data_IF_078823647946
#
_entry.id   IF_078823647946
#
_cell.length_a   1.000
_cell.length_b   1.000
_cell.length_c   1.000
_cell.angle_alpha   90.00
_cell.angle_beta   90.00
_cell.angle_gamma   90.00
#
_symmetry.space_group_name_H-M   'P 1'
#
loop_
_entity.id
_entity.type
_entity.pdbx_description
1 polymer ?
#
# COMPACT_ATOMS: atom_id res chain seq x y z
N UNK A 1 -37.16 4.19 -18.59
CA UNK A 1 -36.33 5.37 -17.90
C UNK A 1 -37.28 5.68 -16.86
N UNK A 2 -38.22 5.04 -16.32
CA UNK A 2 -38.96 5.08 -15.22
C UNK A 2 -38.72 4.22 -14.05
N UNK A 3 -38.38 3.11 -14.79
CA UNK A 3 -38.83 2.05 -13.84
C UNK A 3 -36.92 2.00 -13.12
N UNK A 4 -36.15 2.76 -13.55
CA UNK A 4 -34.64 2.29 -13.23
C UNK A 4 -34.30 3.37 -12.05
N UNK A 5 -35.17 4.04 -11.89
CA UNK A 5 -35.01 5.11 -10.45
C UNK A 5 -35.98 4.26 -9.70
N UNK A 6 -36.81 3.61 -9.64
CA UNK A 6 -37.34 3.18 -8.61
C UNK A 6 -36.56 2.10 -8.34
N UNK A 7 -35.57 1.60 -8.60
CA UNK A 7 -35.14 0.08 -8.32
C UNK A 7 -33.74 0.82 -7.21
N UNK A 8 -33.13 1.83 -7.46
CA UNK A 8 -32.09 2.39 -7.27
C UNK A 8 -32.80 2.96 -5.61
N UNK A 9 -33.72 3.60 -5.56
CA UNK A 9 -34.61 4.16 -4.43
C UNK A 9 -34.67 2.83 -3.31
N UNK A 10 -35.53 2.24 -4.09
CA UNK A 10 -35.48 0.83 -3.06
C UNK A 10 -33.97 0.31 -2.33
N UNK A 11 -33.07 0.08 -3.10
CA UNK A 11 -31.88 -0.56 -2.74
C UNK A 11 -31.06 0.51 -2.00
N UNK A 12 -31.16 2.01 -2.23
CA UNK A 12 -31.48 2.96 -1.00
C UNK A 12 -31.42 2.89 -0.21
N UNK A 13 -33.16 3.39 -0.41
CA UNK A 13 -34.41 2.46 0.62
C UNK A 13 -33.93 1.52 1.77
N UNK A 14 -33.28 0.22 1.27
CA UNK A 14 -33.10 -0.59 1.70
C UNK A 14 -31.40 -0.62 2.67
N UNK A 15 -30.32 -0.05 2.58
CA UNK A 15 -29.40 0.37 2.88
C UNK A 15 -29.42 1.58 4.03
N UNK A 16 -30.34 2.45 3.89
CA UNK A 16 -30.52 3.42 4.78
C UNK A 16 -31.36 2.64 6.20
N UNK A 17 -32.30 1.59 5.62
CA UNK A 17 -33.46 1.33 6.53
C UNK A 17 -32.34 -0.13 7.43
N UNK A 18 -31.52 -0.39 7.07
CA UNK A 18 -30.20 -1.11 7.70
C UNK A 18 -29.17 -0.70 8.40
N UNK A 19 -29.12 0.61 7.84
CA UNK A 19 -28.74 1.45 8.85
C UNK A 19 -29.33 2.16 9.89
N UNK A 20 -30.25 2.63 9.34
CA UNK A 20 -30.75 3.50 10.60
C UNK A 20 -31.68 2.80 11.63
N UNK A 21 -32.53 1.61 11.59
CA UNK A 21 -33.38 1.39 12.27
C UNK A 21 -33.30 -0.21 13.60
N UNK A 22 -33.79 0.07 14.88
CA UNK A 22 -34.10 -0.52 15.48
C UNK A 22 -34.23 -2.46 15.53
N UNK A 23 -34.14 -3.36 16.24
CA UNK A 23 -33.90 -4.51 16.21
C UNK A 23 -35.32 -4.80 15.62
N UNK A 24 -36.69 -4.48 15.69
CA UNK A 24 -38.13 -4.61 15.42
C UNK A 24 -38.58 -4.54 14.41
N UNK A 25 -38.26 -3.69 13.41
CA UNK A 25 -38.95 -3.48 12.65
C UNK A 25 -38.70 -4.45 10.79
N UNK A 26 -37.09 -4.06 11.07
CA UNK A 26 -36.36 -5.50 10.14
C UNK A 26 -37.63 -6.84 10.54
N UNK A 27 -37.79 -7.36 11.86
CA UNK A 27 -38.59 -8.37 12.31
C UNK A 27 -39.91 -8.71 11.56
N UNK A 28 -40.94 -7.27 11.43
CA UNK A 28 -41.93 -7.12 10.76
C UNK A 28 -42.03 -7.60 8.86
N UNK A 29 -40.96 -6.55 8.34
CA UNK A 29 -40.66 -6.68 7.33
C UNK A 29 -40.44 -8.23 7.02
N UNK A 30 -39.73 -8.71 7.44
CA UNK A 30 -38.94 -10.20 7.24
C UNK A 30 -40.08 -10.90 7.36
N UNK A 31 -40.94 -11.13 8.32
CA UNK A 31 -41.96 -12.05 8.54
C UNK A 31 -42.98 -11.92 7.57
N UNK A 32 -43.46 -10.70 6.86
CA UNK A 32 -44.55 -10.72 5.79
C UNK A 32 -43.68 -11.50 4.81
N UNK A 33 -42.25 -11.31 4.42
CA UNK A 33 -41.33 -12.05 3.32
C UNK A 33 -41.64 -13.65 3.70
N UNK A 34 -41.18 -14.10 4.78
CA UNK A 34 -41.10 -15.30 5.39
C UNK A 34 -42.82 -16.28 5.37
N UNK A 35 -43.80 -15.57 5.43
CA UNK A 35 -45.06 -15.60 4.50
C UNK A 35 -45.20 -15.77 3.27
N UNK A 36 -44.87 -15.20 2.53
CA UNK A 36 -45.02 -15.59 1.14
C UNK A 36 -44.39 -16.98 0.74
N UNK A 37 -45.23 -17.90 0.63
CA UNK A 37 -45.21 -19.00 0.32
C UNK A 37 -45.85 -19.12 -1.16
N UNK A 38 -44.35 -19.83 -2.36
CA UNK A 38 -43.49 -19.75 -2.12
C UNK A 38 -42.41 -18.91 -1.74
N UNK A 39 -41.13 -18.97 -1.38
CA UNK A 39 -40.18 -18.16 -1.17
C UNK A 39 -39.25 -17.87 -2.70
N UNK A 40 -39.03 -17.37 -2.80
CA UNK A 40 -38.25 -16.97 -4.02
C UNK A 40 -36.51 -17.21 -3.70
N UNK A 41 -36.21 -18.26 -4.37
CA UNK A 41 -34.57 -18.76 -4.18
C UNK A 41 -33.35 -17.24 -4.05
N UNK A 42 -33.53 -16.54 -4.55
CA UNK A 42 -32.76 -14.90 -4.82
C UNK A 42 -33.13 -14.59 -3.46
N UNK A 43 -34.26 -14.46 -2.62
CA UNK A 43 -33.98 -13.68 -1.51
C UNK A 43 -33.31 -14.30 -0.44
N UNK A 44 -33.19 -15.09 -0.92
CA UNK A 44 -32.38 -16.15 0.50
C UNK A 44 -31.32 -15.70 1.15
N UNK A 45 -30.31 -15.18 0.05
CA UNK A 45 -29.03 -14.49 0.65
C UNK A 45 -29.12 -13.18 1.56
N UNK A 46 -30.32 -12.07 1.61
CA UNK A 46 -30.57 -10.97 1.81
C UNK A 46 -31.49 -12.12 3.44
N UNK A 47 -32.01 -12.96 3.14
CA UNK A 47 -32.99 -13.02 4.55
C UNK A 47 -31.61 -13.91 5.97
N UNK A 48 -30.24 -14.73 5.26
CA UNK A 48 -29.24 -14.97 5.70
C UNK A 48 -28.77 -13.77 6.40
N UNK A 49 -29.02 -12.82 5.74
CA UNK A 49 -27.61 -12.03 6.07
C UNK A 49 -28.06 -11.15 7.56
N UNK A 50 -29.67 -10.68 7.45
CA UNK A 50 -30.63 -10.69 8.31
C UNK A 50 -30.32 -11.58 9.59
N UNK A 51 -30.67 -13.05 9.43
CA UNK A 51 -30.59 -13.69 10.20
C UNK A 51 -28.80 -13.57 11.41
N UNK A 52 -28.04 -13.15 10.62
CA UNK A 52 -26.72 -13.12 11.12
C UNK A 52 -26.47 -12.15 11.79
N UNK A 53 -27.34 -10.71 11.42
CA UNK A 53 -27.09 -9.85 12.13
C UNK A 53 -28.15 -9.73 13.27
N UNK A 54 -29.06 -10.39 13.39
CA UNK A 54 -30.05 -10.48 14.63
C UNK A 54 -29.82 -11.37 16.03
N UNK A 55 -29.50 -12.80 14.96
CA UNK A 55 -28.99 -13.99 15.86
C UNK A 55 -27.84 -14.34 15.51
N UNK A 56 -26.66 -13.99 15.41
CA UNK A 56 -25.35 -14.54 15.02
C UNK A 56 -25.52 -16.52 15.71
N UNK A 57 -25.59 -16.54 16.57
CA UNK A 57 -25.77 -17.47 17.52
C UNK A 57 -26.69 -18.65 17.22
N UNK A 58 -27.84 -18.24 16.79
CA UNK A 58 -29.09 -19.02 16.81
C UNK A 58 -28.45 -19.81 15.21
N UNK A 59 -28.83 -18.42 14.23
CA UNK A 59 -28.27 -18.75 13.61
C UNK A 59 -26.94 -19.85 13.02
N UNK A 60 -26.09 -20.13 13.84
CA UNK A 60 -24.67 -20.80 13.32
C UNK A 60 -24.90 -22.38 14.04
N UNK A 61 -25.53 -21.95 14.97
CA UNK A 61 -26.14 -23.64 15.70
C UNK A 61 -27.10 -24.52 15.27
N UNK A 62 -28.17 -23.37 14.81
CA UNK A 62 -29.51 -24.46 14.35
C UNK A 62 -29.32 -23.98 12.75
N UNK A 63 -29.70 -23.34 12.32
CA UNK A 63 -29.95 -22.81 10.94
C UNK A 63 -29.22 -22.69 9.68
N UNK A 64 -27.98 -22.31 10.62
CA UNK A 64 -27.31 -22.55 8.97
C UNK A 64 -26.79 -23.98 8.88
N UNK A 65 -27.01 -25.18 9.19
CA UNK A 65 -27.08 -26.59 8.46
C UNK A 65 -27.96 -26.91 7.51
N UNK A 66 -29.27 -26.43 7.95
CA UNK A 66 -30.10 -26.21 7.15
C UNK A 66 -30.29 -25.74 5.48
N UNK A 67 -29.87 -24.26 6.34
CA UNK A 67 -29.33 -23.89 4.73
C UNK A 67 -28.50 -24.21 3.72
N UNK A 68 -27.21 -24.92 4.28
CA UNK A 68 -26.56 -25.46 3.93
C UNK A 68 -26.64 -26.91 3.03
N UNK A 69 -27.80 -27.84 3.51
CA UNK A 69 -28.66 -29.14 2.88
C UNK A 69 -29.59 -28.55 1.64
N UNK A 70 -29.97 -27.02 2.32
CA UNK A 70 -31.01 -27.17 1.04
C UNK A 70 -30.35 -26.51 0.12
N UNK A 71 -29.36 -26.05 -0.02
CA UNK A 71 -28.40 -25.09 -1.23
C UNK A 71 -27.81 -26.59 -2.34
N UNK A 72 -27.24 -27.59 -1.18
CA UNK A 72 -26.57 -28.61 -1.52
C UNK A 72 -28.15 -29.65 -2.72
N UNK A 73 -29.30 -29.30 -2.21
CA UNK A 73 -30.38 -30.46 -2.31
C UNK A 73 -30.50 -29.31 -3.77
N UNK A 74 -31.17 -28.57 -3.98
CA UNK A 74 -31.47 -27.17 -4.53
C UNK A 74 -30.19 -27.52 -5.98
N UNK A 75 -28.71 -27.63 -5.51
CA UNK A 75 -28.01 -28.21 -6.55
C UNK A 75 -27.81 -28.96 -7.51
N UNK A 76 -28.94 -30.43 -6.81
CA UNK A 76 -29.17 -31.55 -7.26
C UNK A 76 -30.03 -31.78 -7.78
N UNK A 77 -31.27 -30.82 -7.50
CA UNK A 77 -32.37 -30.98 -8.13
C UNK A 77 -33.05 -29.96 -9.27
N UNK A 78 -32.64 -28.49 -9.00
CA UNK A 78 -32.76 -27.71 -9.65
C UNK A 78 -32.27 -27.50 -11.16
N UNK A 79 -32.92 -26.87 -12.44
CA UNK A 79 -32.47 -26.12 -13.32
C UNK A 79 -31.73 -24.84 -13.07
N UNK A 80 -32.22 -24.20 -11.75
CA UNK A 80 -31.40 -22.73 -11.82
C UNK A 80 -30.71 -22.93 -11.03
N UNK A 81 -29.93 -23.34 -11.54
CA UNK A 81 -28.26 -23.61 -11.18
C UNK A 81 -27.73 -22.04 -10.40
N UNK A 82 -27.73 -20.93 -11.31
CA UNK A 82 -27.38 -20.12 -10.93
C UNK A 82 -27.52 -19.23 -9.38
N UNK A 83 -28.90 -19.17 -9.08
CA UNK A 83 -29.65 -18.52 -7.81
C UNK A 83 -29.18 -19.11 -6.38
N UNK A 84 -28.72 -20.90 -7.11
CA UNK A 84 -28.43 -22.07 -5.98
C UNK A 84 -26.76 -21.31 -5.60
N UNK A 85 -26.09 -21.29 -6.67
CA UNK A 85 -24.61 -21.11 -6.67
C UNK A 85 -24.36 -19.48 -5.72
N UNK A 86 -25.03 -18.70 -6.21
CA UNK A 86 -25.36 -17.29 -5.32
C UNK A 86 -25.50 -17.68 -4.07
N UNK A 87 -26.45 -18.25 -3.18
CA UNK A 87 -27.04 -18.79 -2.47
C UNK A 87 -25.64 -19.58 -1.68
N UNK A 88 -24.86 -20.35 -2.15
CA UNK A 88 -24.53 -21.14 -1.63
C UNK A 88 -22.95 -20.46 -1.45
N UNK A 89 -22.64 -19.23 -2.17
CA UNK A 89 -21.72 -18.47 -2.31
C UNK A 89 -21.52 -17.70 -1.38
N UNK A 90 -23.29 -17.05 -0.84
CA UNK A 90 -23.07 -15.80 0.68
C UNK A 90 -22.95 -17.02 2.13
N UNK A 91 -23.59 -18.00 1.77
CA UNK A 91 -23.40 -19.07 2.72
C UNK A 91 -21.89 -19.05 2.63
N UNK A 92 -21.20 -19.50 2.38
CA UNK A 92 -19.85 -19.57 2.55
C UNK A 92 -18.60 -18.29 2.85
N UNK A 93 -19.47 -17.59 2.14
CA UNK A 93 -18.51 -16.31 2.28
C UNK A 93 -18.94 -15.60 3.73
N UNK A 94 -20.51 -15.98 4.83
CA UNK A 94 -20.28 -15.68 6.22
C UNK A 94 -19.65 -16.19 6.90
N UNK A 95 -19.58 -17.75 6.49
CA UNK A 95 -18.48 -18.56 7.92
C UNK A 95 -16.70 -18.01 7.46
N UNK A 96 -16.46 -17.40 6.31
CA UNK A 96 -15.26 -16.98 6.54
C UNK A 96 -15.22 -15.73 7.88
N UNK A 97 -16.47 -15.35 8.37
CA UNK A 97 -15.78 -14.28 9.52
C UNK A 97 -16.15 -15.37 10.67
N UNK A 98 -15.92 -16.19 10.95
CA UNK A 98 -15.72 -17.20 11.44
C UNK A 98 -14.58 -17.80 11.98
N UNK A 99 -13.85 -17.49 10.48
CA UNK A 99 -12.57 -17.99 10.54
C UNK A 99 -11.99 -19.27 10.77
N UNK A 100 -12.83 -20.23 10.55
CA UNK A 100 -12.91 -21.79 10.98
C UNK A 100 -12.74 -22.43 9.27
N UNK A 101 -11.99 -21.98 8.90
CA UNK A 101 -11.04 -22.28 7.01
C UNK A 101 -11.41 -23.71 6.86
N UNK A 102 -11.02 -24.84 7.67
CA UNK A 102 -10.59 -26.23 7.40
C UNK A 102 -12.00 -26.75 7.52
N UNK A 103 -12.90 -26.41 8.41
CA UNK A 103 -14.07 -26.82 7.78
C UNK A 103 -15.00 -26.20 6.76
N UNK A 104 -14.87 -25.28 6.51
CA UNK A 104 -15.05 -24.47 5.69
C UNK A 104 -14.61 -24.95 4.02
N UNK A 105 -13.39 -25.35 4.16
CA UNK A 105 -13.24 -26.09 2.71
C UNK A 105 -13.29 -27.26 2.69
N UNK A 106 -14.07 -28.17 3.88
CA UNK A 106 -14.07 -29.44 3.98
C UNK A 106 -15.89 -29.52 3.36
N UNK A 107 -16.71 -28.30 3.58
CA UNK A 107 -18.01 -28.06 3.26
C UNK A 107 -18.21 -28.14 1.45
N UNK A 108 -16.85 -26.75 1.32
CA UNK A 108 -16.84 -26.73 -0.26
C UNK A 108 -16.34 -27.60 -1.28
N UNK A 109 -15.56 -28.55 -0.65
CA UNK A 109 -15.14 -29.64 -1.29
C UNK A 109 -15.68 -30.75 -1.66
N UNK A 110 -17.14 -30.89 -0.44
CA UNK A 110 -18.38 -32.11 -0.27
C UNK A 110 -19.26 -30.80 -1.52
N UNK A 111 -19.14 -29.95 -1.50
CA UNK A 111 -20.07 -29.32 -2.76
C UNK A 111 -19.52 -29.40 -4.04
N UNK A 112 -18.34 -29.65 -4.10
CA UNK A 112 -18.01 -29.41 -5.58
C UNK A 112 -17.78 -30.45 -6.43
N UNK A 113 -17.47 -31.70 -5.63
CA UNK A 113 -17.17 -33.09 -5.68
C UNK A 113 -18.33 -33.75 -6.93
N UNK A 114 -17.59 -34.29 -8.00
CA UNK A 114 -18.29 -34.67 -9.43
C UNK A 114 -19.13 -33.55 -10.53
N UNK A 115 -18.83 -32.25 -9.89
CA UNK A 115 -19.00 -30.64 -10.54
C UNK A 115 -17.72 -30.61 -11.17
N UNK A 116 -18.29 -29.62 -12.38
CA UNK A 116 -17.33 -28.60 -13.20
C UNK A 116 -16.76 -27.27 -12.32
N UNK A 117 -15.98 -26.78 -11.83
CA UNK A 117 -15.79 -25.94 -11.07
C UNK A 117 -15.79 -24.79 -11.94
N UNK A 118 -15.08 -25.14 -13.31
CA UNK A 118 -15.59 -23.68 -14.30
C UNK A 118 -16.97 -23.28 -14.65
N UNK A 119 -18.00 -24.24 -14.50
CA UNK A 119 -18.99 -23.66 -14.61
C UNK A 119 -19.86 -22.80 -13.18
N UNK A 120 -19.00 -22.56 -12.21
CA UNK A 120 -19.17 -21.62 -10.98
C UNK A 120 -18.32 -21.00 -10.78
N UNK A 121 -17.64 -20.11 -11.84
CA UNK A 121 -16.64 -19.18 -11.40
C UNK A 121 -16.12 -18.78 -10.11
N UNK A 122 -17.25 -17.75 -9.16
CA UNK A 122 -17.00 -17.16 -8.03
C UNK A 122 -17.03 -18.45 -7.25
N UNK A 123 -17.75 -19.65 -6.91
CA UNK A 123 -17.27 -20.55 -6.21
C UNK A 123 -15.82 -21.18 -6.57
N UNK A 124 -15.28 -20.94 -7.81
CA UNK A 124 -14.13 -21.17 -8.00
C UNK A 124 -13.13 -20.66 -7.42
N UNK A 125 -13.27 -19.47 -7.50
CA UNK A 125 -12.83 -18.18 -6.81
C UNK A 125 -12.58 -17.90 -5.37
N UNK A 126 -13.57 -18.43 -4.60
CA UNK A 126 -13.45 -18.80 -3.34
C UNK A 126 -13.02 -20.14 -2.56
N UNK A 127 -13.04 -21.39 -3.41
CA UNK A 127 -12.22 -22.47 -3.03
C UNK A 127 -10.97 -22.16 -3.46
N UNK A 128 -10.74 -20.79 -4.31
CA UNK A 128 -9.24 -21.55 -5.05
C UNK A 128 -8.12 -20.81 -3.69
N UNK A 129 -8.91 -19.52 -2.68
CA UNK A 129 -8.80 -18.88 -1.62
C UNK A 129 -8.76 -19.91 -0.23
N UNK A 130 -9.92 -20.35 -0.24
CA UNK A 130 -9.52 -21.58 0.79
C UNK A 130 -8.45 -22.31 0.69
N UNK A 131 -8.03 -22.97 -0.39
CA UNK A 131 -7.18 -24.09 -0.44
C UNK A 131 -5.81 -23.43 -0.30
N UNK A 132 -5.57 -22.30 -1.02
CA UNK A 132 -4.46 -21.51 -0.55
C UNK A 132 -4.35 -21.45 0.96
N UNK A 133 -5.14 -20.66 1.96
CA UNK A 133 -5.00 -20.72 2.95
C UNK A 133 -4.61 -21.89 3.86
N UNK A 134 -5.16 -22.70 3.42
CA UNK A 134 -5.04 -24.28 4.31
C UNK A 134 -3.28 -24.56 3.46
N UNK A 135 -3.56 -24.82 1.94
CA UNK A 135 -1.98 -24.73 1.90
C UNK A 135 -0.89 -23.69 2.60
N UNK A 136 -0.95 -22.55 2.74
CA UNK A 136 -0.02 -21.61 3.59
C UNK A 136 -0.22 -22.17 5.25
N UNK A 137 -0.86 -22.49 5.54
CA UNK A 137 -1.09 -22.98 7.01
C UNK A 137 -0.04 -24.31 7.27
N UNK A 138 -0.26 -25.07 6.33
CA UNK A 138 0.25 -26.51 6.38
C UNK A 138 1.79 -26.42 5.99
N UNK A 139 2.18 -25.35 4.95
CA UNK A 139 3.42 -25.24 4.54
C UNK A 139 4.39 -24.24 5.49
N UNK A 140 3.70 -23.64 6.72
CA UNK A 140 4.08 -23.06 7.98
C UNK A 140 4.46 -23.85 8.88
N UNK A 141 3.66 -24.82 8.87
CA UNK A 141 3.98 -26.18 10.12
C UNK A 141 5.11 -27.30 9.65
N UNK A 142 4.77 -27.21 8.12
CA UNK A 142 6.15 -27.78 7.58
C UNK A 142 7.38 -27.84 8.15
N UNK A 143 7.46 -26.40 8.17
CA UNK A 143 8.75 -25.55 7.73
C UNK A 143 9.19 -25.60 9.26
N UNK A 144 8.18 -25.20 10.27
CA UNK A 144 8.80 -24.86 11.33
C UNK A 144 8.69 -26.28 12.15
N UNK A 145 8.53 -27.57 12.06
CA UNK A 145 9.03 -28.74 12.07
C UNK A 145 9.85 -29.13 12.47
N UNK A 146 10.62 -28.35 11.06
CA UNK A 146 12.44 -28.88 11.12
C UNK A 146 12.48 -30.20 10.10
N UNK A 147 12.05 -30.69 10.24
CA UNK A 147 11.91 -32.62 9.88
C UNK A 147 11.36 -32.36 8.62
N UNK A 148 12.46 -32.66 7.36
CA UNK A 148 12.31 -32.96 5.98
C UNK A 148 11.88 -34.41 5.86
N UNK A 149 10.16 -34.40 5.83
CA UNK A 149 9.52 -35.71 5.19
C UNK A 149 9.21 -35.59 3.84
N UNK A 150 9.62 -36.33 2.66
CA UNK A 150 9.20 -36.14 1.65
C UNK A 150 7.80 -36.18 1.23
N UNK A 151 6.94 -37.43 1.83
CA UNK A 151 5.50 -37.60 1.33
C UNK A 151 5.20 -36.00 1.84
N UNK A 152 5.48 -35.49 2.96
CA UNK A 152 4.70 -34.03 3.17
C UNK A 152 5.27 -33.10 2.14
N UNK A 153 6.09 -32.93 1.90
CA UNK A 153 6.64 -32.13 0.60
C UNK A 153 5.84 -32.45 -0.78
N UNK A 154 5.96 -33.74 -1.08
CA UNK A 154 5.27 -34.04 -2.45
C UNK A 154 3.80 -33.99 -2.09
N UNK A 155 3.32 -34.07 -1.15
CA UNK A 155 1.61 -33.28 -0.75
C UNK A 155 1.82 -31.63 -0.95
N UNK A 156 2.69 -31.01 -0.45
CA UNK A 156 2.44 -29.46 -0.93
C UNK A 156 2.23 -29.33 -1.87
N UNK A 157 3.47 -30.29 -2.97
CA UNK A 157 3.48 -29.51 -4.45
C UNK A 157 2.10 -29.35 -4.50
N UNK A 158 1.49 -30.91 -4.81
CA UNK A 158 0.44 -31.63 -5.81
C UNK A 158 -0.73 -30.00 -5.26
N UNK A 159 -0.76 -30.19 -3.84
CA UNK A 159 -1.73 -28.88 -3.61
C UNK A 159 -1.39 -27.69 -4.20
N UNK A 160 0.23 -27.57 -4.17
CA UNK A 160 0.22 -25.83 -5.02
C UNK A 160 0.20 -26.04 -6.41
N UNK A 161 0.49 -27.24 -7.25
CA UNK A 161 0.29 -27.28 -8.61
C UNK A 161 -1.53 -27.00 -8.59
N UNK A 162 -2.40 -27.41 -7.85
CA UNK A 162 -3.84 -27.31 -7.89
C UNK A 162 -4.35 -25.59 -7.75
N UNK A 163 -4.04 -25.57 -6.78
CA UNK A 163 -4.24 -23.97 -5.87
C UNK A 163 -3.75 -22.85 -7.36
N UNK A 164 -2.29 -23.06 -8.00
CA UNK A 164 -2.15 -22.06 -8.69
C UNK A 164 -2.81 -22.41 -10.41
N UNK A 165 -3.42 -23.64 -10.39
CA UNK A 165 -3.98 -23.52 -11.21
C UNK A 165 -5.77 -23.11 -11.17
N UNK A 166 -6.09 -23.52 -10.14
CA UNK A 166 -7.33 -23.03 -9.77
C UNK A 166 -7.69 -20.99 -10.07
N UNK A 167 -6.02 -20.36 -9.03
CA UNK A 167 -5.89 -19.23 -9.21
C UNK A 167 -5.79 -18.49 -10.42
N UNK A 168 -5.02 -19.15 -11.51
CA UNK A 168 -4.99 -18.81 -12.83
C UNK A 168 -6.35 -18.61 -13.54
N UNK A 169 -7.25 -19.79 -13.19
CA UNK A 169 -8.39 -19.83 -13.88
C UNK A 169 -9.23 -19.30 -13.74
N UNK A 170 -9.57 -18.85 -12.32
CA UNK A 170 -10.10 -17.61 -10.96
C UNK A 170 -9.68 -15.93 -12.07
N UNK A 171 -8.34 -15.71 -12.41
CA UNK A 171 -8.06 -14.61 -13.36
C UNK A 171 -8.43 -14.62 -14.44
N UNK A 172 -8.88 -15.47 -15.33
CA UNK A 172 -9.18 -15.84 -16.55
C UNK A 172 -10.58 -15.39 -16.54
N UNK A 173 -11.21 -15.21 -15.96
CA UNK A 173 -12.58 -15.76 -15.65
C UNK A 173 -12.59 -13.85 -14.91
N UNK A 174 -12.59 -13.68 -14.24
CA UNK A 174 -12.15 -12.34 -13.32
C UNK A 174 -10.69 -11.45 -13.44
N UNK A 175 -10.40 -10.86 -14.61
CA UNK A 175 -8.86 -10.40 -14.36
C UNK A 175 -8.85 -9.12 -13.03
N UNK A 176 -9.86 -8.42 -13.63
CA UNK A 176 -9.47 -7.20 -12.10
C UNK A 176 -9.68 -7.60 -10.40
N UNK A 177 -9.54 -9.11 -10.77
CA UNK A 177 -9.38 -9.59 -8.56
C UNK A 177 -8.47 -9.11 -8.47
N UNK A 178 -7.94 -8.25 -7.67
CA UNK A 178 -6.15 -8.02 -7.34
C UNK A 178 -5.71 -8.83 -6.15
N UNK A 179 -7.14 -9.24 -5.46
CA UNK A 179 -6.58 -9.83 -4.14
C UNK A 179 -5.95 -11.64 -4.50
N UNK A 180 -6.31 -11.41 -5.59
CA UNK A 180 -5.74 -13.33 -5.79
C UNK A 180 -4.60 -13.14 -6.54
N UNK A 181 -3.98 -12.40 -7.37
CA UNK A 181 -2.25 -12.05 -7.48
C UNK A 181 -1.39 -12.38 -6.23
N UNK A 182 -1.60 -12.15 -5.19
CA UNK A 182 -0.63 -12.18 -4.30
C UNK A 182 -0.77 -13.78 -3.82
N UNK A 183 -1.46 -14.06 -3.87
CA UNK A 183 -1.82 -15.59 -3.28
C UNK A 183 -1.18 -17.08 -4.93
N UNK A 184 -1.67 -16.03 -5.68
CA UNK A 184 -1.10 -16.99 -7.26
C UNK A 184 0.59 -16.76 -7.56
N UNK A 185 1.28 -15.65 -7.08
CA UNK A 185 2.63 -15.22 -6.92
C UNK A 185 3.26 -16.01 -6.00
N UNK A 186 2.32 -16.40 -4.75
CA UNK A 186 3.18 -16.95 -3.66
C UNK A 186 3.32 -18.36 -4.42
N UNK A 187 2.48 -19.00 -4.16
CA UNK A 187 2.51 -20.39 -5.05
C UNK A 187 2.97 -20.64 -6.00
N UNK A 188 3.30 -19.71 -6.95
CA UNK A 188 4.19 -20.23 -8.22
C UNK A 188 5.54 -20.12 -7.91
N UNK A 189 5.91 -18.78 -7.03
CA UNK A 189 7.18 -18.80 -6.18
C UNK A 189 7.58 -20.34 -5.78
N UNK A 190 6.79 -20.57 -4.97
CA UNK A 190 7.13 -22.03 -4.30
C UNK A 190 7.38 -23.24 -4.95
N UNK A 191 6.64 -23.20 -6.61
CA UNK A 191 6.92 -23.84 -7.69
C UNK A 191 7.92 -23.59 -8.50
N UNK A 192 8.84 -22.91 -8.03
CA UNK A 192 10.01 -22.39 -9.07
C UNK A 192 9.82 -21.52 -10.15
N UNK A 193 8.72 -21.15 -10.57
CA UNK A 193 8.41 -20.37 -11.63
C UNK A 193 8.69 -18.82 -12.33
N UNK A 194 9.34 -18.63 -11.03
CA UNK A 194 10.03 -17.28 -10.98
C UNK A 194 9.77 -16.29 -11.85
N UNK A 195 10.34 -16.65 -13.51
CA UNK A 195 9.69 -16.41 -14.92
C UNK A 195 8.67 -15.82 -14.94
N UNK A 196 7.41 -16.54 -14.94
CA UNK A 196 6.04 -16.50 -14.88
C UNK A 196 5.69 -15.49 -13.83
N UNK A 197 5.92 -15.85 -13.15
CA UNK A 197 5.49 -14.39 -11.81
C UNK A 197 5.85 -13.37 -12.45
N UNK A 198 7.34 -12.74 -13.20
CA UNK A 198 7.71 -11.38 -13.45
C UNK A 198 6.43 -10.90 -14.76
N UNK A 199 6.32 -12.21 -15.44
CA UNK A 199 5.95 -11.50 -16.73
C UNK A 199 4.19 -11.20 -16.49
N UNK A 200 3.38 -12.24 -15.84
CA UNK A 200 2.29 -12.32 -15.00
C UNK A 200 2.30 -10.72 -14.60
N UNK A 201 3.08 -10.48 -13.55
CA UNK A 201 2.84 -9.13 -12.98
C UNK A 201 3.08 -7.84 -14.33
N UNK A 202 3.94 -7.93 -15.18
CA UNK A 202 4.04 -6.88 -16.34
C UNK A 202 2.62 -7.07 -17.00
N UNK A 203 2.16 -8.38 -17.42
CA UNK A 203 0.72 -8.51 -17.84
C UNK A 203 -0.60 -7.80 -16.86
N UNK A 204 -0.12 -7.48 -15.46
CA UNK A 204 -1.06 -6.79 -14.63
C UNK A 204 -0.71 -5.39 -14.60
N UNK A 205 0.22 -4.78 -14.64
CA UNK A 205 0.78 -3.67 -14.75
C UNK A 205 -0.25 -2.82 -16.06
N UNK A 206 0.35 -3.47 -17.44
CA UNK A 206 0.21 -3.05 -18.74
C UNK A 206 -1.70 -3.14 -18.81
N UNK A 207 -2.37 -4.00 -18.30
CA UNK A 207 -3.66 -4.15 -18.41
C UNK A 207 -4.53 -3.40 -17.09
N UNK A 208 -3.54 -2.64 -16.24
CA UNK A 208 -3.83 -2.04 -15.16
C UNK A 208 -3.00 -1.09 -14.78
N UNK A 209 -2.55 0.42 -15.56
CA UNK A 209 -1.36 1.09 -15.17
C UNK A 209 -1.64 1.88 -14.03
N UNK A 210 -2.79 2.36 -13.78
CA UNK A 210 -3.64 3.52 -12.96
C UNK A 210 -3.73 2.02 -11.30
N UNK A 211 -3.30 0.92 -11.19
CA UNK A 211 -3.67 0.44 -10.27
C UNK A 211 -2.16 0.44 -9.17
N UNK A 212 -2.05 0.98 -7.95
CA UNK A 212 -0.44 0.95 -7.32
C UNK A 212 -0.49 -0.12 -6.61
N UNK A 213 -1.09 -1.23 -6.78
CA UNK A 213 -1.26 -2.40 -6.11
C UNK A 213 -0.01 -3.28 -6.99
N UNK A 214 -0.66 -3.36 -8.20
CA UNK A 214 0.61 -3.83 -9.24
C UNK A 214 1.86 -3.27 -9.67
N UNK A 215 2.17 -2.01 -9.01
CA UNK A 215 3.77 -1.31 -9.09
C UNK A 215 4.32 -2.14 -7.26
N UNK A 216 3.49 -1.94 -6.15
CA UNK A 216 3.98 -2.44 -4.89
C UNK A 216 4.52 -3.66 -5.04
N UNK A 217 4.03 -4.60 -6.25
CA UNK A 217 4.09 -6.00 -6.15
C UNK A 217 4.94 -6.14 -6.77
N UNK A 218 5.14 -5.93 -8.52
CA UNK A 218 6.54 -5.56 -9.18
C UNK A 218 7.84 -5.24 -8.05
N UNK A 219 7.22 -3.89 -7.70
CA UNK A 219 8.41 -3.32 -7.45
C UNK A 219 9.11 -4.56 -6.09
N UNK A 220 8.58 -5.15 -5.36
CA UNK A 220 8.53 -5.63 -4.07
C UNK A 220 9.64 -7.59 -5.08
N UNK A 221 8.77 -7.82 -6.06
CA UNK A 221 9.18 -9.05 -6.40
C UNK A 221 10.37 -8.71 -7.24
N UNK A 222 10.69 -7.40 -7.74
CA UNK A 222 12.10 -7.30 -8.20
C UNK A 222 13.23 -7.09 -7.52
N UNK A 223 12.73 -6.42 -6.00
CA UNK A 223 13.78 -6.50 -5.02
C UNK A 223 14.38 -7.42 -4.61
N UNK A 224 13.25 -8.79 -4.37
CA UNK A 224 13.64 -10.16 -3.86
C UNK A 224 14.61 -10.60 -5.32
N UNK A 225 13.97 -10.98 -6.50
CA UNK A 225 14.26 -12.00 -7.38
C UNK A 225 14.64 -11.42 -8.24
N UNK A 226 14.90 -10.01 -8.42
CA UNK A 226 15.74 -9.29 -9.82
C UNK A 226 16.46 -8.43 -9.67
N UNK A 227 17.04 -8.18 -8.21
CA UNK A 227 18.10 -6.90 -7.83
C UNK A 227 18.62 -5.95 -8.53
N UNK A 228 19.48 -6.67 -9.25
CA UNK A 228 20.31 -5.77 -10.03
C UNK A 228 19.53 -4.86 -11.10
N UNK A 229 18.17 -5.02 -11.23
CA UNK A 229 17.53 -4.23 -12.38
C UNK A 229 16.43 -3.14 -12.00
N UNK A 230 17.51 -2.49 -11.14
CA UNK A 230 17.35 -1.35 -10.28
C UNK A 230 16.31 0.24 -11.21
N UNK A 231 16.81 0.02 -12.87
CA UNK A 231 16.02 0.90 -13.14
C UNK A 231 14.60 0.68 -13.02
N UNK A 232 13.95 -0.96 -13.06
CA UNK A 232 12.65 -0.92 -13.34
C UNK A 232 12.21 -1.05 -11.53
N UNK A 233 12.89 -1.27 -10.84
CA UNK A 233 12.73 -1.07 -9.42
C UNK A 233 12.45 0.51 -8.98
N UNK A 234 12.74 1.31 -9.26
CA UNK A 234 13.14 2.80 -9.57
C UNK A 234 11.74 3.13 -10.15
N UNK A 235 11.32 2.77 -11.25
CA UNK A 235 10.48 2.92 -12.60
C UNK A 235 9.20 2.72 -11.90
N UNK A 236 8.98 1.39 -10.99
CA UNK A 236 8.01 1.06 -9.91
C UNK A 236 7.42 2.05 -9.22
N UNK A 237 8.00 2.22 -8.36
CA UNK A 237 8.05 3.49 -7.14
C UNK A 237 7.97 4.34 -7.16
N UNK A 238 8.54 5.01 -8.71
CA UNK A 238 8.53 6.51 -9.07
C UNK A 238 7.14 6.76 -9.40
N UNK A 239 6.27 5.39 -10.15
CA UNK A 239 5.29 5.33 -11.18
C UNK A 239 3.83 5.41 -9.64
N UNK A 240 4.04 4.63 -8.07
CA UNK A 240 3.74 4.73 -7.05
C UNK A 240 3.13 5.36 -6.64
N UNK A 241 4.27 6.59 -6.50
CA UNK A 241 3.83 7.97 -6.21
C UNK A 241 3.40 8.91 -6.60
N UNK A 242 3.20 9.00 -7.85
CA UNK A 242 2.64 9.51 -8.56
C UNK A 242 0.94 9.07 -8.81
N UNK A 243 0.38 7.82 -8.01
CA UNK A 243 -0.33 6.99 -7.81
C UNK A 243 -0.86 7.69 -6.88
N UNK A 244 0.05 7.52 -5.49
CA UNK A 244 0.21 7.19 -4.41
C UNK A 244 0.83 8.24 -3.55
N UNK A 245 1.26 9.38 -3.35
CA UNK A 245 2.15 10.41 -3.09
C UNK A 245 2.51 10.31 -1.67
N UNK A 246 1.77 9.10 -0.80
CA UNK A 246 2.54 9.30 0.69
C UNK A 246 2.44 7.53 1.20
N UNK A 247 2.57 6.90 -0.41
CA UNK A 247 3.58 6.02 -0.38
C UNK A 247 4.20 5.44 0.42
N UNK A 248 4.34 4.89 1.83
CA UNK A 248 5.58 4.26 2.17
C UNK A 248 6.60 3.07 2.15
N UNK A 249 5.93 2.08 0.97
CA UNK A 249 6.75 1.60 0.68
C UNK A 249 7.83 2.33 -0.64
N UNK A 250 7.18 3.39 -1.35
CA UNK A 250 7.60 3.90 -2.55
C UNK A 250 8.49 4.56 -1.72
N UNK A 251 8.39 5.57 -0.84
CA UNK A 251 9.24 6.54 0.06
C UNK A 251 10.40 6.03 0.50
N UNK A 252 10.46 4.86 1.08
CA UNK A 252 11.43 4.29 1.62
C UNK A 252 12.52 3.67 0.83
N UNK A 253 12.14 2.77 -0.40
CA UNK A 253 12.73 2.29 -0.93
C UNK A 253 13.80 3.53 -1.82
N UNK A 254 12.87 4.22 -2.68
CA UNK A 254 13.74 5.75 -3.62
C UNK A 254 14.66 6.06 -2.03
N UNK A 255 14.66 6.45 -1.44
CA UNK A 255 15.11 6.96 -0.32
C UNK A 255 16.38 5.98 0.10
N UNK A 256 16.25 4.96 0.44
CA UNK A 256 17.33 3.84 0.27
C UNK A 256 18.25 3.38 -0.65
N UNK A 257 17.60 3.81 -1.84
CA UNK A 257 18.74 3.33 -2.92
C UNK A 257 19.47 4.94 -3.31
N UNK A 258 18.92 6.11 -3.20
CA UNK A 258 19.24 7.25 -2.90
C UNK A 258 21.00 7.13 -1.64
N UNK A 259 20.97 6.51 -0.82
CA UNK A 259 22.14 6.25 -0.16
C UNK A 259 23.02 5.76 -0.61
N UNK A 260 22.53 4.02 -1.02
CA UNK A 260 23.27 3.43 -1.28
C UNK A 260 23.95 3.80 -2.72
N UNK A 261 23.38 4.48 -3.67
CA UNK A 261 24.03 5.22 -5.03
C UNK A 261 25.08 6.10 -4.62
N UNK A 262 24.91 6.80 -3.12
CA UNK A 262 25.75 7.69 -2.85
C UNK A 262 27.20 8.15 -3.14
N UNK A 263 27.65 6.17 -2.53
CA UNK A 263 29.29 6.10 -2.46
C UNK A 263 30.04 6.22 -3.67
N UNK A 264 29.57 6.24 -4.62
CA UNK A 264 30.22 6.70 -6.36
C UNK A 264 30.14 7.79 -6.76
N UNK A 265 29.26 8.70 -6.94
CA UNK A 265 28.89 9.53 -7.66
C UNK A 265 29.59 11.09 -6.73
N UNK A 266 30.53 11.63 -7.80
CA UNK A 266 30.65 13.30 -7.56
C UNK A 266 29.96 13.67 -8.15
N UNK A 267 29.72 14.93 -7.48
CA UNK A 267 28.32 15.86 -7.77
C UNK A 267 28.09 16.00 -9.31
N UNK A 268 29.03 15.83 -10.10
CA UNK A 268 28.49 16.06 -11.82
C UNK A 268 28.76 15.08 -12.49
N UNK A 269 28.64 13.52 -11.90
CA UNK A 269 27.61 12.82 -12.95
C UNK A 269 26.65 13.13 -13.76
N UNK A 270 25.96 12.89 -15.02
CA UNK A 270 24.84 13.20 -15.40
C UNK A 270 24.09 11.99 -14.84
N UNK A 271 22.54 12.50 -14.33
CA UNK A 271 21.68 11.68 -13.39
C UNK A 271 21.27 10.47 -14.77
N UNK A 272 21.61 8.97 -14.30
CA UNK A 272 21.56 7.98 -15.20
C UNK A 272 19.85 7.39 -14.60
N UNK A 273 19.45 6.52 -15.62
CA UNK A 273 18.56 5.92 -15.25
C UNK A 273 18.51 5.19 -13.70
N UNK A 274 19.45 4.83 -13.30
CA UNK A 274 19.34 4.05 -12.09
C UNK A 274 20.05 4.95 -11.05
N UNK A 275 20.29 6.32 -10.99
CA UNK A 275 20.42 6.75 -10.11
C UNK A 275 19.26 7.88 -9.81
N UNK A 276 19.00 8.81 -8.52
CA UNK A 276 17.80 9.59 -7.22
C UNK A 276 18.62 10.80 -7.13
N UNK A 277 17.97 11.94 -7.72
CA UNK A 277 18.96 12.80 -7.69
C UNK A 277 18.25 13.32 -6.41
N UNK A 278 19.13 14.04 -5.79
CA UNK A 278 19.36 14.94 -4.33
C UNK A 278 17.45 15.70 -4.17
N UNK A 279 17.31 16.41 -5.24
CA UNK A 279 16.29 17.04 -5.72
C UNK A 279 15.11 16.16 -5.39
N UNK A 280 14.74 15.33 -5.89
CA UNK A 280 13.73 14.03 -5.81
C UNK A 280 13.71 13.82 -4.36
N UNK A 281 14.35 13.21 -3.96
CA UNK A 281 14.37 12.96 -2.42
C UNK A 281 13.92 14.03 -1.75
N UNK A 282 14.26 15.23 -2.33
CA UNK A 282 14.19 16.44 -1.13
C UNK A 282 12.97 16.59 -1.30
N UNK A 283 12.51 17.08 -2.50
CA UNK A 283 11.02 16.98 -2.47
C UNK A 283 9.98 16.11 -2.28
N UNK A 284 10.09 14.73 -2.11
CA UNK A 284 9.12 13.51 -1.56
C UNK A 284 9.33 13.79 -0.03
N UNK A 285 10.35 14.41 0.95
CA UNK A 285 10.73 14.79 1.96
C UNK A 285 10.07 16.36 2.62
N UNK A 286 9.64 16.85 1.87
CA UNK A 286 8.54 18.16 1.57
C UNK A 286 7.58 17.94 1.20
N UNK A 287 7.02 17.39 0.44
CA UNK A 287 5.81 16.59 -0.41
C UNK A 287 4.85 15.94 1.34
N UNK A 288 5.77 14.89 1.83
CA UNK A 288 5.54 13.88 3.24
C UNK A 288 4.94 15.26 4.26
N UNK A 289 5.72 15.94 4.49
CA UNK A 289 5.69 17.16 5.86
C UNK A 289 4.76 17.44 5.21
N UNK A 290 4.02 18.37 4.22
CA UNK A 290 2.77 18.94 4.02
C UNK A 290 1.73 18.63 4.22
N UNK A 291 1.87 17.01 4.00
CA UNK A 291 0.35 15.96 4.55
C UNK A 291 1.00 15.59 6.26
N UNK A 292 2.10 15.77 6.58
CA UNK A 292 2.25 15.24 8.41
C UNK A 292 3.26 16.12 8.93
N UNK A 293 2.70 17.63 8.98
CA UNK A 293 2.70 18.79 9.22
C UNK A 293 3.42 18.51 11.08
N UNK A 294 2.47 17.63 11.79
CA UNK A 294 2.66 17.69 12.90
C UNK A 294 3.61 16.28 13.52
N UNK A 295 4.00 15.35 12.12
CA UNK A 295 4.65 14.09 12.92
C UNK A 295 6.01 14.31 13.45
N UNK A 296 6.83 14.34 14.49
CA UNK A 296 7.72 14.58 14.85
C UNK A 296 8.88 13.36 14.17
N UNK A 297 8.56 11.98 13.72
CA UNK A 297 9.32 11.07 13.29
C UNK A 297 10.03 11.40 11.54
N UNK A 298 8.39 12.06 11.01
CA UNK A 298 8.86 12.48 9.66
C UNK A 298 9.95 13.97 9.56
N UNK A 299 9.99 14.52 10.52
CA UNK A 299 10.77 15.84 10.71
C UNK A 299 12.14 15.43 11.48
N UNK A 300 12.21 14.46 11.97
CA UNK A 300 13.56 13.48 12.51
C UNK A 300 14.55 13.12 11.18
N UNK A 301 13.67 12.72 10.36
CA UNK A 301 14.33 11.63 9.47
C UNK A 301 14.67 12.76 8.26
N UNK A 302 13.86 13.81 7.75
CA UNK A 302 14.75 15.01 7.12
C UNK A 302 15.38 15.36 7.49
N UNK A 303 15.46 15.69 9.33
CA UNK A 303 16.74 16.40 9.39
C UNK A 303 17.51 15.78 9.70
N UNK A 304 17.68 14.31 9.64
CA UNK A 304 18.70 13.43 9.28
C UNK A 304 19.34 13.45 8.03
N UNK A 305 18.01 13.45 6.74
CA UNK A 305 18.39 13.44 5.52
C UNK A 305 19.62 14.99 5.13
N UNK A 306 18.65 15.98 5.38
CA UNK A 306 19.53 17.05 5.27
C UNK A 306 20.94 17.21 5.60
N UNK A 307 21.45 16.58 7.11
CA UNK A 307 22.68 16.88 8.05
C UNK A 307 23.46 15.47 7.56
N UNK A 308 22.90 14.56 7.15
CA UNK A 308 23.72 13.74 6.39
C UNK A 308 24.47 13.93 4.74
N UNK A 309 23.19 14.68 4.36
CA UNK A 309 23.67 15.47 3.14
C UNK A 309 24.74 16.66 3.09
N UNK A 310 24.38 17.84 4.35
CA UNK A 310 25.47 18.40 3.86
C UNK A 310 26.38 18.11 4.57
N UNK A 311 26.84 17.33 5.69
CA UNK A 311 27.47 16.89 6.63
C UNK A 311 28.84 16.13 5.31
N UNK A 312 28.72 15.97 4.59
CA UNK A 312 29.50 14.91 3.94
C UNK A 312 30.21 16.11 2.49
N UNK A 313 29.45 17.61 2.54
CA UNK A 313 29.70 18.69 1.35
C UNK A 313 30.91 19.78 2.78
N UNK A 314 31.78 19.28 3.15
CA UNK A 314 33.25 20.12 3.44
C UNK A 314 33.06 21.39 2.66
N UNK A 315 32.91 21.41 1.39
CA UNK A 315 33.06 22.22 0.87
C UNK A 315 32.06 23.38 -0.13
N UNK A 316 31.16 23.29 0.12
CA UNK A 316 30.37 23.74 -0.85
C UNK A 316 30.34 25.09 0.07
N UNK A 317 31.23 25.78 1.13
CA UNK A 317 31.38 27.01 1.34
C UNK A 317 32.79 27.41 0.08
N UNK A 318 33.76 26.15 0.14
CA UNK A 318 34.70 26.49 -0.78
C UNK A 318 34.94 27.02 -2.23
N UNK A 319 33.41 26.14 -2.40
CA UNK A 319 33.14 26.01 -4.25
C UNK A 319 32.52 27.48 -4.68
N UNK A 320 31.68 27.69 -3.35
CA UNK A 320 31.27 29.33 -3.49
C UNK A 320 31.79 30.32 -3.71
N UNK A 321 33.08 30.22 -2.82
CA UNK A 321 34.13 31.66 -2.40
C UNK A 321 35.48 31.16 -3.99
N UNK A 322 35.10 30.08 -4.29
CA UNK A 322 35.75 29.56 -6.08
C UNK A 322 35.11 30.27 -6.51
N UNK A 323 33.87 30.61 -6.58
CA UNK A 323 33.05 31.47 -7.97
C UNK A 323 33.04 32.81 -7.93
N UNK A 324 32.63 33.35 -6.74
CA UNK A 324 33.16 34.66 -6.18
C UNK A 324 34.38 35.10 -6.15
N UNK A 325 35.78 34.26 -5.84
CA UNK A 325 36.63 34.82 -6.22
C UNK A 325 37.37 34.74 -7.59
N UNK A 326 36.68 34.24 -8.53
CA UNK A 326 36.64 33.84 -10.29
C UNK A 326 36.21 34.66 -10.65
N UNK A 327 34.99 35.34 -10.47
CA UNK A 327 34.61 36.40 -11.31
C UNK A 327 34.79 37.66 -10.99
N UNK A 328 35.92 37.71 -9.98
CA UNK A 328 36.30 38.91 -9.73
C UNK A 328 37.81 38.96 -11.15
N UNK A 329 38.31 38.16 -11.55
CA UNK A 329 39.37 37.45 -12.73
C UNK A 329 38.49 36.55 -13.47
N UNK A 330 37.95 36.82 -14.81
CA UNK A 330 37.91 36.91 -15.77
C UNK A 330 36.60 37.06 -16.47
N UNK A 331 36.57 38.62 -17.36
CA UNK A 331 36.29 39.12 -17.90
C UNK A 331 36.67 38.13 -18.97
N UNK A 332 35.89 37.35 -19.94
CA UNK A 332 35.85 36.39 -21.12
C UNK A 332 36.18 35.11 -21.29
N UNK A 333 35.04 34.17 -20.29
CA UNK A 333 34.82 33.32 -21.85
C UNK A 333 33.79 32.83 -21.91
N UNK A 334 32.78 32.59 -23.12
CA UNK A 334 31.03 32.79 -23.07
C UNK A 334 31.46 30.77 -23.69
N UNK A 335 30.22 30.64 -23.21
CA UNK A 335 29.67 29.07 -23.84
C UNK A 335 29.90 27.96 -23.23
N UNK A 336 29.49 27.48 -22.22
CA UNK A 336 28.53 26.09 -22.13
C UNK A 336 28.33 25.63 -20.50
N UNK A 337 27.17 26.61 -19.76
CA UNK A 337 27.18 26.26 -18.23
C UNK A 337 25.12 26.77 -18.20
N UNK A 338 24.19 26.68 -19.14
CA UNK A 338 23.02 26.88 -18.99
C UNK A 338 22.35 25.63 -18.48
N UNK A 339 22.38 24.57 -18.04
CA UNK A 339 21.35 23.81 -17.79
C UNK A 339 21.89 23.45 -16.32
N UNK A 340 23.13 23.86 -15.99
CA UNK A 340 23.57 23.96 -13.86
C UNK A 340 22.65 24.56 -13.16
N UNK A 341 22.67 25.85 -13.95
CA UNK A 341 21.95 27.10 -13.33
C UNK A 341 20.41 27.21 -13.02
N UNK A 342 19.67 26.24 -13.92
CA UNK A 342 18.50 26.56 -13.92
C UNK A 342 17.86 25.39 -12.70
N UNK A 343 18.65 24.38 -12.48
CA UNK A 343 18.59 23.25 -11.36
C UNK A 343 18.83 23.76 -9.98
N UNK A 344 19.78 24.12 -9.94
CA UNK A 344 20.45 25.66 -8.42
C UNK A 344 19.43 26.44 -8.25
N UNK A 345 18.94 26.59 -9.55
CA UNK A 345 17.83 28.38 -9.23
C UNK A 345 16.53 27.85 -9.11
N UNK A 346 15.99 26.29 -9.42
CA UNK A 346 15.06 26.11 -8.86
C UNK A 346 14.98 25.21 -7.53
N UNK A 347 16.28 24.31 -7.07
CA UNK A 347 16.12 24.11 -5.58
C UNK A 347 16.08 25.07 -4.65
N UNK A 348 17.20 26.64 -4.50
CA UNK A 348 16.77 27.99 -3.93
C UNK A 348 15.52 28.30 -3.91
N UNK A 349 14.16 28.27 -4.69
CA UNK A 349 13.43 28.68 -5.10
C UNK A 349 12.05 27.56 -3.94
N UNK A 350 12.04 26.14 -4.63
CA UNK A 350 11.54 25.06 -3.66
C UNK A 350 12.17 25.22 -2.21
N UNK A 351 13.61 25.74 -1.54
CA UNK A 351 13.89 25.58 -0.23
C UNK A 351 12.97 27.14 0.30
N UNK A 352 13.15 27.71 -0.49
CA UNK A 352 12.48 29.35 -0.12
C UNK A 352 10.73 29.00 0.47
N UNK A 353 10.19 28.53 -0.64
CA UNK A 353 8.93 28.09 -0.83
C UNK A 353 8.48 26.98 0.51
N UNK A 354 9.52 26.52 0.70
CA UNK A 354 9.06 25.45 1.66
C UNK A 354 9.26 26.21 3.28
N UNK A 355 10.18 27.09 3.34
CA UNK A 355 10.76 27.67 4.97
C UNK A 355 9.09 28.72 4.81
N UNK A 356 9.01 29.41 3.99
CA UNK A 356 7.93 30.81 3.94
C UNK A 356 6.83 29.93 4.39
N UNK A 357 6.33 28.48 3.76
CA UNK A 357 5.00 27.88 4.25
C UNK A 357 5.12 27.40 5.80
N UNK A 358 6.38 26.49 6.12
CA UNK A 358 6.49 25.84 7.08
C UNK A 358 7.03 26.42 8.93
N UNK A 359 7.17 27.81 8.19
CA UNK A 359 8.29 28.46 9.40
C UNK A 359 7.97 29.83 9.11
N UNK A 360 6.43 29.91 9.37
CA UNK A 360 5.13 30.95 9.90
C UNK A 360 4.84 31.18 11.34
N UNK A 361 4.82 32.65 12.04
CA UNK A 361 5.14 32.49 13.52
C UNK A 361 3.46 32.49 14.12
N UNK A 362 2.71 32.07 13.09
CA UNK A 362 1.40 31.76 13.73
C UNK A 362 0.98 30.54 13.99
N UNK A 363 1.40 29.68 13.16
CA UNK A 363 1.20 27.97 13.07
C UNK A 363 1.56 26.92 14.23
N UNK A 364 2.94 27.53 15.00
CA UNK A 364 3.53 27.23 15.87
C UNK A 364 3.82 27.30 17.50
N UNK A 365 2.36 27.33 17.65
CA UNK A 365 2.52 27.83 19.20
C UNK A 365 1.78 26.84 20.04
N UNK A 366 1.17 25.77 19.31
CA UNK A 366 1.09 24.38 19.69
C UNK A 366 1.62 23.30 19.51
N UNK A 367 3.10 23.70 18.98
CA UNK A 367 3.54 21.78 18.86
C UNK A 367 4.66 21.74 20.14
N UNK A 368 4.80 20.17 20.09
CA UNK A 368 5.50 20.11 21.14
C UNK A 368 7.10 20.20 20.98
N UNK A 369 7.56 20.12 22.39
CA UNK A 369 9.00 20.81 22.30
C UNK A 369 10.26 19.78 21.27
N UNK A 370 10.13 18.79 21.59
CA UNK A 370 10.36 18.09 20.41
C UNK A 370 10.52 18.06 18.75
N UNK A 371 9.47 18.56 18.63
CA UNK A 371 9.07 18.74 17.18
C UNK A 371 9.89 19.91 16.45
N UNK A 372 9.60 21.14 17.95
CA UNK A 372 10.09 22.29 17.44
C UNK A 372 11.56 22.17 17.72
N UNK A 373 12.32 21.59 18.49
CA UNK A 373 13.73 21.12 17.80
C UNK A 373 14.02 20.89 16.66
N UNK A 374 13.65 19.94 16.20
CA UNK A 374 13.68 18.90 14.76
C UNK A 374 13.39 20.15 13.74
N UNK A 375 12.54 20.89 13.66
CA UNK A 375 11.89 22.07 12.76
C UNK A 375 12.70 22.80 12.97
N UNK A 376 13.70 23.79 14.00
CA UNK A 376 14.69 24.66 13.54
C UNK A 376 16.14 23.87 13.85
N UNK A 377 16.33 22.90 14.11
CA UNK A 377 17.17 22.25 13.12
C UNK A 377 17.35 21.91 11.60
N UNK A 378 16.56 21.80 11.30
CA UNK A 378 15.97 21.90 9.80
C UNK A 378 15.93 23.19 8.97
N UNK A 379 15.62 23.69 9.65
CA UNK A 379 15.94 25.44 9.40
C UNK A 379 17.29 25.83 9.48
N UNK A 380 17.69 25.52 10.31
CA UNK A 380 19.22 25.95 10.77
C UNK A 380 20.09 25.57 9.05
N UNK A 381 20.36 23.99 9.07
CA UNK A 381 20.73 23.42 7.90
C UNK A 381 20.50 24.45 6.88
N UNK A 382 19.05 24.08 6.36
CA UNK A 382 18.86 25.12 5.19
C UNK A 382 19.56 26.74 5.09
N UNK A 383 19.26 27.14 5.93
CA UNK A 383 19.11 28.41 5.88
C UNK A 383 21.43 28.68 5.38
N UNK A 384 21.92 28.06 6.85
CA UNK A 384 23.38 27.87 6.50
C UNK A 384 23.99 27.17 5.26
N UNK A 385 22.95 26.44 4.54
CA UNK A 385 23.23 26.28 3.36
C UNK A 385 23.30 26.99 2.18
N UNK A 386 22.45 28.32 2.44
CA UNK A 386 22.12 29.16 1.52
C UNK A 386 22.32 30.40 1.31
N UNK A 387 23.37 31.00 2.45
CA UNK A 387 23.23 32.17 3.08
C UNK A 387 22.51 32.58 3.19
N UNK A 388 21.28 32.55 3.80
CA UNK A 388 19.91 33.02 3.46
C UNK A 388 19.33 33.53 5.49
N UNK A 389 19.40 34.56 5.69
CA UNK A 389 18.62 34.53 6.70
C UNK A 389 17.63 35.06 6.60
N UNK A 390 16.93 33.95 6.78
CA UNK A 390 15.06 34.58 6.88
C UNK A 390 14.66 35.55 8.04
N UNK A 391 14.51 36.10 8.10
CA UNK A 391 14.44 37.47 9.29
C UNK A 391 12.62 37.20 10.01
N UNK A 392 12.16 36.49 9.80
CA UNK A 392 11.22 35.98 10.60
C UNK A 392 11.65 35.21 12.07
N UNK A 393 12.39 34.35 11.73
CA UNK A 393 12.94 34.11 13.25
C UNK A 393 13.37 35.04 13.96
N UNK A 394 13.91 35.94 13.50
CA UNK A 394 14.26 36.90 14.14
C UNK A 394 13.61 37.65 15.43
N UNK A 395 12.15 37.59 15.09
CA UNK A 395 11.05 38.22 16.13
C UNK A 395 10.08 37.63 16.51
N UNK A 396 10.70 37.14 17.37
CA UNK A 396 9.44 36.98 18.78
C UNK A 396 8.47 35.54 18.89
N UNK A 397 9.31 34.54 19.58
CA UNK A 397 8.94 34.12 20.97
C UNK A 397 9.94 32.78 21.47
N UNK A 398 9.94 33.67 23.06
CA UNK A 398 10.65 32.75 23.89
C UNK A 398 11.93 32.64 23.45
N UNK A 399 12.96 33.86 24.15
CA UNK A 399 14.15 33.91 24.75
C UNK A 399 14.79 32.82 25.52
N UNK A 400 14.20 32.13 26.28
CA UNK A 400 14.66 30.75 26.47
C UNK A 400 14.63 29.68 25.75
N UNK A 401 13.64 29.45 24.87
CA UNK A 401 13.23 28.58 24.05
C UNK A 401 14.53 28.65 22.67
N UNK A 402 14.77 29.80 22.57
CA UNK A 402 15.76 30.32 21.53
C UNK A 402 17.29 30.02 22.12
N UNK A 403 17.56 29.95 23.37
CA UNK A 403 18.36 29.39 24.19
C UNK A 403 18.58 28.03 24.20
N UNK A 404 17.81 27.34 24.31
CA UNK A 404 17.79 25.70 24.81
C UNK A 404 17.92 25.23 22.95
N UNK A 405 17.44 25.91 22.27
CA UNK A 405 17.66 25.63 20.59
C UNK A 405 19.38 26.34 20.61
N UNK A 406 19.74 27.46 20.39
CA UNK A 406 21.04 27.60 20.40
C UNK A 406 22.34 26.91 21.16
N UNK A 407 21.69 26.27 22.20
CA UNK A 407 22.75 25.28 23.64
C UNK A 407 22.68 23.90 22.36
N UNK A 408 21.26 23.00 21.89
CA UNK A 408 21.09 21.97 21.11
C UNK A 408 22.04 22.39 19.68
N UNK A 409 21.99 23.41 18.80
CA UNK A 409 22.46 23.93 17.73
C UNK A 409 24.04 23.72 18.38
N UNK A 410 24.78 24.53 19.44
CA UNK A 410 25.82 24.34 19.82
C UNK A 410 26.18 22.80 19.81
N UNK A 411 25.50 22.63 20.72
CA UNK A 411 25.92 20.58 21.06
C UNK A 411 26.27 20.41 20.04
N UNK A 412 25.11 20.40 18.77
CA UNK A 412 25.13 19.48 17.45
C UNK A 412 26.87 19.94 16.92
N UNK A 413 26.99 21.01 16.64
CA UNK A 413 27.84 22.01 15.90
C UNK A 413 29.33 21.53 16.42
N UNK A 414 29.51 21.25 17.63
CA UNK A 414 30.38 20.74 18.39
C UNK A 414 30.62 19.25 17.96
N UNK A 415 30.00 18.49 18.07
CA UNK A 415 30.05 17.36 17.85
C UNK A 415 29.85 17.01 16.13
N UNK A 416 29.53 17.95 14.69
CA UNK A 416 29.73 17.74 14.14
C UNK A 416 30.93 18.55 13.65
N UNK A 417 32.33 19.60 14.47
CA UNK A 417 33.19 19.82 14.10
C UNK A 417 34.43 18.92 15.28
N UNK A 418 34.04 18.10 15.53
CA UNK A 418 34.57 16.92 16.51
C UNK A 418 34.61 15.45 15.64
N UNK A 419 34.42 15.02 14.59
CA UNK A 419 34.27 14.24 13.90
C UNK A 419 35.21 14.35 12.31
#
# INVERSE_FOLDING_TARGET
MENEKEWLDIAQTFTELTLQHRNEEAIVFIGDILKQIPLRVYLLPNIITLLLQKDSELYNNELKPFFFYIGVFLSKTTTLKESVHQLMYYLFSNDLYERNFAELLKRYEKFIVGKDERSFPLLMVFGSVLHYIDWEQQLTQYKESGYKNRQTEEKLDRLATMIEYKLNSSLSFFPNLEFIIKPLLKTMIYLKRTEECYLLLLAFIHQYPLNPFGYTLLGSFLIEHKPHDTKRIIFCYRNLLKLDPISNPAFTVLTQYYYNNRCEESVFSKPTDTTIPFNEIFKLYIDRISYFSTNLEIWKLFYYFLKDHFSNYPNVLELLNKKENNNNNNENDNNNNSNENEDTQNIKFQFQLFLEKNFNDYQDTNISQALFKFKTGVYFLLTNSLEYTNQTLSKKKNFQLSLNVYEFLESEMNNLKNK
#
